data_IF_513942390011
#
_entry.id   IF_513942390011
#
_cell.length_a   1.000
_cell.length_b   1.000
_cell.length_c   1.000
_cell.angle_alpha   90.00
_cell.angle_beta   90.00
_cell.angle_gamma   90.00
#
_symmetry.space_group_name_H-M   'P 1'
#
loop_
_entity.id
_entity.type
_entity.pdbx_description
1 polymer ?
#
# COMPACT_ATOMS: atom_id res chain seq x y z
N UNK A 1 -49.96 13.45 -48.60
CA UNK A 1 -48.91 11.88 -48.34
C UNK A 1 -48.41 12.16 -46.75
N UNK A 2 -49.17 11.44 -45.96
CA UNK A 2 -48.84 11.51 -44.38
C UNK A 2 -47.84 9.60 -44.30
N UNK A 3 -46.69 10.25 -44.07
CA UNK A 3 -45.54 9.41 -44.08
C UNK A 3 -46.51 8.35 -42.58
N UNK A 4 -47.17 7.12 -42.95
CA UNK A 4 -47.44 6.06 -41.92
C UNK A 4 -46.17 5.82 -41.06
N UNK A 5 -46.14 5.94 -39.94
CA UNK A 5 -45.42 5.85 -38.49
C UNK A 5 -44.98 4.21 -38.81
N UNK A 6 -43.93 3.93 -38.40
CA UNK A 6 -43.87 2.27 -38.02
C UNK A 6 -44.49 1.83 -37.26
N UNK A 7 -45.42 0.50 -37.46
CA UNK A 7 -45.98 -0.49 -36.53
C UNK A 7 -45.68 -0.47 -35.43
N UNK A 8 -46.46 -0.32 -34.09
CA UNK A 8 -46.10 -0.37 -33.00
C UNK A 8 -45.06 -1.62 -32.35
N UNK A 9 -45.34 -2.28 -33.33
CA UNK A 9 -44.44 -4.06 -32.79
C UNK A 9 -42.91 -3.55 -33.36
N UNK A 10 -42.72 -2.55 -34.64
CA UNK A 10 -41.56 -2.39 -34.50
C UNK A 10 -40.48 -1.55 -33.50
N UNK A 11 -41.96 -0.30 -32.38
CA UNK A 11 -40.86 0.47 -31.90
C UNK A 11 -40.60 -0.19 -30.52
N UNK A 12 -41.62 -1.10 -29.85
CA UNK A 12 -40.86 -2.25 -29.14
C UNK A 12 -39.92 -3.06 -29.19
N UNK A 13 -39.27 -3.58 -30.48
CA UNK A 13 -38.27 -4.20 -31.18
C UNK A 13 -37.36 -2.94 -31.08
N UNK A 14 -36.80 -1.71 -31.71
CA UNK A 14 -36.16 -0.62 -31.26
C UNK A 14 -35.99 -0.79 -30.05
N UNK A 15 -36.70 -0.43 -28.89
CA UNK A 15 -36.62 -0.04 -27.63
C UNK A 15 -36.13 -1.47 -26.52
N UNK A 16 -35.99 -2.88 -27.48
CA UNK A 16 -35.32 -3.32 -27.03
C UNK A 16 -33.83 -3.56 -27.52
N UNK A 17 -33.73 -3.59 -28.47
CA UNK A 17 -32.31 -3.74 -29.09
C UNK A 17 -31.63 -2.53 -28.37
N UNK A 18 -31.80 -1.32 -28.23
CA UNK A 18 -31.13 0.24 -27.17
C UNK A 18 -31.28 -0.42 -25.63
N UNK A 19 -32.06 -1.14 -25.08
CA UNK A 19 -31.65 -1.62 -23.73
C UNK A 19 -30.80 -2.85 -23.54
N UNK A 20 -30.83 -3.68 -24.87
CA UNK A 20 -29.97 -4.88 -24.79
C UNK A 20 -28.51 -4.42 -25.13
N UNK A 21 -28.19 -3.25 -25.99
CA UNK A 21 -27.19 -2.78 -26.36
C UNK A 21 -26.39 -1.86 -24.91
N UNK A 22 -27.05 -1.09 -24.50
CA UNK A 22 -27.14 -0.45 -23.30
C UNK A 22 -26.45 -1.68 -22.12
N UNK A 23 -27.05 -2.23 -22.17
CA UNK A 23 -27.06 -4.00 -21.04
C UNK A 23 -25.71 -4.24 -20.88
N UNK A 24 -25.23 -4.46 -22.78
CA UNK A 24 -23.78 -5.29 -22.89
C UNK A 24 -22.93 -4.32 -22.30
N UNK A 25 -23.13 -3.08 -22.81
CA UNK A 25 -22.13 -1.86 -22.28
C UNK A 25 -21.52 -1.89 -21.30
N UNK A 26 -22.91 -1.64 -20.03
CA UNK A 26 -22.79 -1.93 -19.11
C UNK A 26 -22.34 -3.25 -18.22
N UNK A 27 -21.87 -3.88 -18.94
CA UNK A 27 -21.21 -5.36 -18.88
C UNK A 27 -19.62 -5.37 -18.23
N UNK A 28 -19.06 -4.36 -19.12
CA UNK A 28 -17.81 -4.01 -19.78
C UNK A 28 -17.30 -2.77 -18.69
N UNK A 29 -17.86 -2.67 -17.80
CA UNK A 29 -18.06 -1.37 -16.75
C UNK A 29 -17.33 -2.14 -15.73
N UNK A 30 -15.97 -2.70 -15.74
CA UNK A 30 -15.67 -2.76 -14.60
C UNK A 30 -15.54 -2.22 -12.82
N UNK A 31 -16.14 -3.02 -11.80
CA UNK A 31 -16.37 -1.94 -10.87
C UNK A 31 -14.73 -1.15 -10.48
N UNK A 32 -14.93 0.14 -10.98
CA UNK A 32 -13.40 0.78 -10.05
C UNK A 32 -12.91 -0.13 -9.03
N UNK A 33 -12.03 -0.53 -9.12
CA UNK A 33 -11.86 -1.15 -7.40
C UNK A 33 -11.15 0.01 -6.55
N UNK A 34 -11.76 0.31 -5.61
CA UNK A 34 -11.20 1.38 -4.63
C UNK A 34 -10.94 1.13 -3.80
N UNK A 35 -10.26 0.01 -3.77
CA UNK A 35 -9.07 -1.02 -2.95
C UNK A 35 -7.95 -0.45 -3.73
N UNK A 36 -7.40 0.94 -2.57
CA UNK A 36 -5.79 1.38 -2.94
C UNK A 36 -5.07 0.15 -3.47
N UNK A 37 -4.33 -0.10 -4.62
CA UNK A 37 -3.34 -1.25 -5.11
C UNK A 37 -2.16 -1.27 -4.17
N UNK A 38 -2.17 0.06 -3.41
CA UNK A 38 -0.65 0.12 -2.48
C UNK A 38 -1.19 -0.94 -1.39
N UNK A 39 -2.11 -0.98 -0.65
CA UNK A 39 -2.75 -1.88 0.66
C UNK A 39 -2.13 -3.34 0.06
N UNK A 40 -2.48 -4.19 -0.88
CA UNK A 40 -2.24 -5.71 -1.37
C UNK A 40 -0.87 -5.72 -2.11
N UNK A 41 0.07 -4.76 -2.07
CA UNK A 41 1.74 -4.85 -1.94
C UNK A 41 2.20 -5.81 -0.51
N UNK A 42 1.62 -6.36 -0.02
CA UNK A 42 2.81 -7.01 1.06
C UNK A 42 3.64 -8.28 0.39
N UNK A 43 4.62 -7.19 -0.06
CA UNK A 43 5.98 -7.65 -0.27
C UNK A 43 7.04 -8.46 1.35
N UNK A 44 6.72 -9.67 1.23
CA UNK A 44 7.76 -10.51 2.31
C UNK A 44 8.84 -10.14 1.89
N UNK A 45 9.41 -9.04 3.03
CA UNK A 45 11.18 -8.97 2.99
C UNK A 45 11.26 -9.88 3.52
N UNK A 46 12.67 -10.29 2.75
CA UNK A 46 13.58 -11.12 3.49
C UNK A 46 13.93 -11.13 5.11
N UNK A 47 13.63 -12.13 6.04
CA UNK A 47 13.86 -12.13 7.19
C UNK A 47 12.64 -10.84 8.32
N UNK A 48 11.65 -10.78 7.24
CA UNK A 48 9.96 -10.66 8.36
C UNK A 48 9.28 -12.08 7.76
N UNK A 49 8.83 -12.71 9.51
CA UNK A 49 8.07 -14.07 9.30
C UNK A 49 6.67 -12.89 9.85
N UNK A 50 6.44 -12.00 10.51
CA UNK A 50 5.30 -11.65 11.06
C UNK A 50 5.10 -10.19 10.72
N UNK A 51 3.79 -9.22 10.75
CA UNK A 51 3.81 -7.82 10.88
C UNK A 51 5.00 -7.12 11.83
N UNK A 52 6.02 -6.47 11.51
CA UNK A 52 7.04 -6.09 12.66
C UNK A 52 6.70 -4.63 13.01
N UNK A 53 7.53 -4.35 13.78
CA UNK A 53 7.37 -2.87 14.63
C UNK A 53 8.14 -2.00 14.30
N UNK A 54 7.72 -0.63 14.07
CA UNK A 54 8.99 0.00 13.30
C UNK A 54 9.63 0.47 14.42
N UNK A 55 11.02 0.64 14.52
CA UNK A 55 11.79 1.65 15.31
C UNK A 55 12.39 2.74 14.39
N UNK A 56 12.27 3.93 15.04
CA UNK A 56 13.03 5.29 14.73
C UNK A 56 13.58 6.08 15.36
N UNK A 57 14.52 6.05 14.91
CA UNK A 57 15.56 7.07 15.95
C UNK A 57 16.11 8.48 15.27
N UNK A 58 16.22 9.35 15.58
CA UNK A 58 16.19 10.96 15.13
C UNK A 58 17.67 11.29 15.33
N UNK A 59 18.74 10.45 16.30
CA UNK A 59 20.03 11.13 16.34
C UNK A 59 20.94 9.32 16.23
N UNK A 60 22.57 10.17 15.71
CA UNK A 60 23.51 8.71 15.99
C UNK A 60 23.55 8.56 16.79
N UNK A 61 23.16 9.18 17.90
CA UNK A 61 23.68 8.44 19.00
C UNK A 61 22.77 7.12 19.26
N UNK A 62 21.60 7.40 19.12
CA UNK A 62 20.52 6.62 19.78
C UNK A 62 20.58 5.35 18.49
N UNK A 63 20.98 5.66 17.24
CA UNK A 63 21.58 4.46 16.19
C UNK A 63 22.92 3.83 17.03
N UNK A 64 23.60 4.33 17.20
CA UNK A 64 25.13 3.12 17.87
C UNK A 64 24.48 2.96 18.84
N UNK A 65 23.84 3.17 19.96
CA UNK A 65 23.18 2.72 20.70
C UNK A 65 22.61 1.36 20.73
N UNK A 66 21.59 1.35 20.13
CA UNK A 66 20.55 0.18 19.42
C UNK A 66 21.91 -0.64 19.10
N UNK A 67 23.00 -0.08 18.08
CA UNK A 67 23.51 -1.26 17.27
C UNK A 67 24.25 -2.42 18.18
N UNK A 68 25.29 -0.89 19.45
CA UNK A 68 26.60 -1.52 20.28
C UNK A 68 25.89 -2.44 21.13
N UNK A 69 24.73 -2.18 21.60
CA UNK A 69 23.86 -3.15 22.03
C UNK A 69 23.75 -4.25 21.87
N UNK A 70 23.69 -4.66 20.58
CA UNK A 70 23.95 -6.16 20.09
C UNK A 70 22.16 -6.67 20.26
N UNK A 71 21.38 -6.14 21.23
CA UNK A 71 20.30 -6.48 21.00
C UNK A 71 19.31 -6.89 19.48
N UNK A 72 19.98 -5.71 18.73
CA UNK A 72 19.18 -5.99 17.31
C UNK A 72 20.32 -7.04 16.21
N UNK A 73 19.39 -7.76 15.61
CA UNK A 73 20.04 -8.80 14.84
C UNK A 73 19.91 -8.66 13.44
N UNK A 74 20.02 -7.53 12.62
CA UNK A 74 20.09 -7.26 11.25
C UNK A 74 20.18 -8.28 10.23
N UNK A 75 19.27 -8.56 9.70
CA UNK A 75 19.19 -10.01 8.71
C UNK A 75 19.35 -9.85 7.21
N UNK A 76 18.28 -8.29 6.88
CA UNK A 76 18.35 -7.16 5.76
C UNK A 76 18.24 -6.10 5.73
N UNK A 77 18.68 -5.21 4.77
CA UNK A 77 18.44 -3.93 4.73
C UNK A 77 17.69 -3.15 3.36
N UNK A 78 17.41 -2.21 3.31
CA UNK A 78 16.49 -1.60 2.15
C UNK A 78 16.78 -0.66 1.94
N UNK A 79 17.41 -0.09 1.17
CA UNK A 79 17.25 1.57 0.61
C UNK A 79 16.07 1.79 -0.09
N UNK A 80 15.30 3.22 0.85
CA UNK A 80 13.71 3.47 -0.07
C UNK A 80 14.10 5.23 0.55
N UNK A 81 13.51 5.92 -0.82
CA UNK A 81 13.93 7.72 -0.92
C UNK A 81 14.67 8.41 -0.18
N UNK A 82 15.79 7.35 0.17
CA UNK A 82 17.33 7.90 0.45
C UNK A 82 17.65 7.64 1.91
N UNK A 83 16.70 6.76 2.43
CA UNK A 83 16.93 6.30 3.57
C UNK A 83 17.12 5.05 3.68
N UNK A 84 18.67 4.29 4.94
CA UNK A 84 18.21 2.78 4.82
C UNK A 84 17.40 2.10 6.05
N UNK A 85 16.37 1.20 5.75
CA UNK A 85 15.76 0.52 6.75
C UNK A 85 16.03 -0.90 6.70
N UNK A 86 17.16 -0.81 8.29
CA UNK A 86 17.28 -2.08 8.16
C UNK A 86 16.02 -2.91 9.20
N UNK A 87 16.03 -4.44 8.82
CA UNK A 87 15.16 -5.53 8.92
C UNK A 87 15.81 -6.27 9.71
N UNK A 88 15.50 -6.99 10.92
CA UNK A 88 15.92 -7.82 11.66
C UNK A 88 15.09 -7.88 12.86
N UNK A 89 15.12 -8.83 13.84
CA UNK A 89 15.16 -8.90 15.14
C UNK A 89 15.57 -8.50 16.52
N UNK A 90 14.72 -7.88 17.46
CA UNK A 90 14.58 -7.71 18.85
C UNK A 90 14.04 -8.83 19.56
N UNK A 91 15.12 -9.29 20.07
CA UNK A 91 14.31 -10.49 21.25
C UNK A 91 13.53 -11.36 20.57
N UNK A 92 13.99 -12.44 19.31
CA UNK A 92 12.83 -13.23 18.67
C UNK A 92 11.64 -12.04 17.81
N UNK A 93 11.58 -11.04 17.82
CA UNK A 93 10.09 -10.03 17.33
C UNK A 93 11.00 -9.21 16.37
N UNK A 94 9.91 -9.48 14.76
CA UNK A 94 10.29 -8.50 13.56
C UNK A 94 10.71 -7.10 13.76
N UNK A 95 11.43 -6.37 13.91
CA UNK A 95 11.85 -5.15 13.66
C UNK A 95 12.37 -4.47 12.41
N UNK A 96 11.43 -3.34 12.27
CA UNK A 96 12.06 -2.30 10.71
C UNK A 96 12.30 -0.76 11.54
N UNK A 97 13.90 -1.37 10.93
CA UNK A 97 14.96 -0.01 11.74
C UNK A 97 14.97 1.02 10.89
N UNK A 98 15.09 2.54 11.52
CA UNK A 98 15.33 3.76 10.51
C UNK A 98 15.79 4.96 10.94
N UNK A 99 17.21 5.43 10.73
CA UNK A 99 17.11 6.69 11.10
C UNK A 99 16.42 7.97 10.45
N UNK A 100 15.25 8.21 11.10
CA UNK A 100 14.81 9.37 10.73
C UNK A 100 15.47 10.81 10.65
N UNK A 101 16.81 11.14 11.31
CA UNK A 101 16.76 12.43 11.96
C UNK A 101 16.30 13.10 12.69
N UNK A 102 16.33 14.76 12.43
CA UNK A 102 15.82 15.60 13.78
C UNK A 102 14.76 16.37 13.01
N UNK A 103 14.73 16.72 11.94
CA UNK A 103 12.90 17.16 10.69
C UNK A 103 12.02 16.47 10.77
N UNK A 104 11.22 17.21 11.22
CA UNK A 104 10.18 16.31 11.55
C UNK A 104 9.38 15.59 10.21
N UNK A 105 9.49 16.86 9.09
CA UNK A 105 9.09 16.41 7.42
C UNK A 105 10.44 14.96 7.42
N UNK A 106 11.15 14.34 7.94
CA UNK A 106 11.97 13.38 7.94
C UNK A 106 11.36 12.10 8.28
N UNK A 107 11.06 12.47 10.12
CA UNK A 107 10.46 11.88 10.86
C UNK A 107 9.22 11.12 10.28
N UNK A 108 8.13 12.39 9.65
CA UNK A 108 6.95 11.49 8.79
C UNK A 108 7.26 10.78 7.75
N UNK A 109 8.16 11.26 6.58
CA UNK A 109 7.98 10.59 5.47
C UNK A 109 8.89 9.10 6.07
N UNK A 110 9.56 9.11 6.99
CA UNK A 110 9.74 7.78 7.58
C UNK A 110 9.36 6.77 7.58
N UNK A 111 8.13 7.26 8.92
CA UNK A 111 6.42 6.60 9.47
C UNK A 111 6.14 6.46 7.93
N UNK A 112 5.95 6.70 7.02
CA UNK A 112 4.90 6.78 6.28
C UNK A 112 5.26 5.27 5.11
N UNK A 113 6.27 5.38 5.04
CA UNK A 113 7.10 4.46 4.42
C UNK A 113 7.44 3.09 5.04
N UNK A 114 7.03 2.83 6.53
CA UNK A 114 6.82 2.16 7.22
C UNK A 114 5.75 1.39 7.39
N UNK A 115 4.75 2.45 7.36
CA UNK A 115 3.33 1.95 7.53
C UNK A 115 2.96 1.40 6.17
N UNK A 116 3.49 1.99 5.29
CA UNK A 116 2.43 1.80 3.44
C UNK A 116 3.44 0.49 3.20
N UNK A 117 4.66 0.50 3.21
CA UNK A 117 5.77 -0.87 2.47
C UNK A 117 5.77 -1.96 3.38
N UNK A 118 6.26 -1.53 4.79
CA UNK A 118 6.68 -2.73 5.31
C UNK A 118 5.43 -2.85 6.30
N UNK A 119 4.29 -2.61 6.12
CA UNK A 119 3.12 -2.74 7.24
C UNK A 119 3.24 -2.98 8.44
N UNK A 120 4.38 -2.08 9.39
CA UNK A 120 4.46 -2.31 10.49
C UNK A 120 3.07 -2.19 11.65
N UNK A 121 2.87 -2.87 12.45
CA UNK A 121 1.95 -3.02 13.25
C UNK A 121 1.99 -1.73 14.53
N UNK A 122 2.74 -1.05 14.91
CA UNK A 122 3.48 -0.12 15.63
C UNK A 122 4.80 0.97 15.39
N UNK A 123 4.78 1.89 15.82
CA UNK A 123 5.93 3.34 16.21
C UNK A 123 6.82 2.90 16.75
N UNK A 124 7.63 2.54 17.80
CA UNK A 124 8.46 3.00 18.61
C UNK A 124 9.37 4.29 18.13
N UNK A 125 9.35 5.07 18.53
CA UNK A 125 10.38 6.34 18.99
C UNK A 125 11.05 6.97 19.80
#
# INVERSE_FOLDING_TARGET
MALAGPPPKMWAIRISVVVFGLLAMAQQSTPLSLRNPVYEMTHKFNGLETYPVGVVSLTSDAENALIDSGVFTVTSSQKIAGKLFDIGKISGTDVVYARAGELMVNVGSTVQVMVDIFNVRGIVN
#
